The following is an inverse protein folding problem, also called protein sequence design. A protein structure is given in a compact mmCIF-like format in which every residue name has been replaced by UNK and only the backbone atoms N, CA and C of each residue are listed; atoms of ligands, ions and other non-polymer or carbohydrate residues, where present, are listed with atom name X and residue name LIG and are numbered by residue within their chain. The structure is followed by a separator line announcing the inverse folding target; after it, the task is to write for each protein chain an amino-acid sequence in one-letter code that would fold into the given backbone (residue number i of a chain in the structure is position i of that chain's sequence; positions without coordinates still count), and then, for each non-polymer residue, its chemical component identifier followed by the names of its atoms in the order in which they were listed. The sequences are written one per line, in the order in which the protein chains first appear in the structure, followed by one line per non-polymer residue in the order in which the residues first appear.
data_IF_984800535424
#
_entry.id   IF_984800535424
#
_cell.length_a   1.000
_cell.length_b   1.000
_cell.length_c   1.000
_cell.angle_alpha   90.00
_cell.angle_beta   90.00
_cell.angle_gamma   90.00
#
_symmetry.space_group_name_H-M   'P 1'
#
loop_
_entity.id
_entity.type
_entity.pdbx_description
1 polymer ?
#
# COMPACT_ATOMS: atom_id res chain seq x y z
N UNK A 1 1.77 -22.12 11.74
CA UNK A 1 2.49 -21.03 11.58
C UNK A 1 2.39 -19.99 12.79
N UNK A 2 3.58 -19.14 13.18
CA UNK A 2 3.21 -18.65 14.07
C UNK A 2 2.26 -17.67 14.12
N UNK A 3 1.64 -17.58 15.70
CA UNK A 3 0.37 -16.26 15.28
C UNK A 3 0.55 -14.82 14.61
N UNK A 4 2.31 -14.37 15.67
CA UNK A 4 3.09 -13.65 15.08
C UNK A 4 3.11 -13.22 13.68
N UNK A 5 3.69 -14.04 13.07
CA UNK A 5 3.78 -13.92 11.31
C UNK A 5 2.59 -14.04 10.76
N UNK A 6 1.36 -14.22 10.85
CA UNK A 6 0.00 -14.03 10.25
C UNK A 6 -0.26 -12.62 10.37
N UNK A 7 0.12 -12.07 12.01
CA UNK A 7 -0.45 -10.38 12.24
C UNK A 7 0.35 -9.90 11.38
N UNK A 8 1.63 -10.02 10.56
CA UNK A 8 2.57 -9.38 10.27
C UNK A 8 1.74 -9.26 9.17
N UNK A 9 1.46 -10.45 7.91
CA UNK A 9 1.21 -10.42 6.73
C UNK A 9 -0.40 -9.84 6.69
N UNK A 10 -0.92 -9.76 7.47
CA UNK A 10 -2.48 -9.14 7.90
C UNK A 10 -2.23 -7.22 7.77
N UNK A 11 -1.33 -7.23 8.39
CA UNK A 11 -0.98 -5.78 8.54
C UNK A 11 -0.17 -4.88 7.00
N UNK A 12 0.60 -5.66 6.36
CA UNK A 12 1.00 -5.48 5.03
C UNK A 12 0.01 -5.16 4.34
N UNK A 13 -1.27 -6.33 3.78
CA UNK A 13 -2.08 -6.82 3.47
C UNK A 13 -3.12 -5.24 3.08
N UNK A 14 -3.58 -5.02 4.45
CA UNK A 14 -4.46 -3.73 4.89
C UNK A 14 -3.81 -2.19 4.80
N UNK A 15 -2.21 -2.16 5.10
CA UNK A 15 -1.21 -1.23 4.54
C UNK A 15 -1.35 -0.79 3.56
N UNK A 16 -0.98 -1.74 2.34
CA UNK A 16 -0.73 -1.40 1.17
C UNK A 16 -2.29 -1.53 0.47
N UNK A 17 -3.14 -1.72 0.85
CA UNK A 17 -4.59 -1.82 0.38
C UNK A 17 -4.61 -0.24 0.45
N UNK A 18 -4.50 0.45 1.41
CA UNK A 18 -4.78 2.04 1.91
C UNK A 18 -3.56 2.61 1.10
N UNK A 19 -2.85 2.57 1.36
CA UNK A 19 -1.65 2.80 0.62
C UNK A 19 -2.13 3.01 -1.31
N UNK A 20 -2.56 2.33 -1.51
CA UNK A 20 -2.86 2.54 -2.86
C UNK A 20 -4.18 3.10 -3.43
N UNK A 21 -4.83 2.34 -1.94
CA UNK A 21 -6.20 3.22 -2.78
C UNK A 21 -6.89 5.06 -2.15
N UNK A 22 -5.40 4.85 -1.27
CA UNK A 22 -5.80 6.65 -0.95
C UNK A 22 -4.61 7.31 -2.08
N UNK A 23 -3.50 6.68 -2.43
CA UNK A 23 -2.44 7.93 -3.53
C UNK A 23 -3.05 7.40 -4.60
N UNK A 24 -3.47 6.52 -5.28
CA UNK A 24 -3.84 6.36 -6.71
C UNK A 24 -5.04 6.76 -6.68
N UNK A 25 -6.30 6.71 -5.71
CA UNK A 25 -7.76 7.38 -6.25
C UNK A 25 -7.23 8.71 -6.17
N UNK A 26 -6.68 9.39 -5.26
CA UNK A 26 -6.05 11.42 -5.02
C UNK A 26 -5.58 11.25 -6.53
N UNK A 27 -4.58 10.84 -7.31
CA UNK A 27 -4.95 10.61 -8.91
C UNK A 27 -5.76 10.42 -9.84
N UNK A 28 -6.75 9.34 -9.44
CA UNK A 28 -7.81 9.63 -10.30
C UNK A 28 -8.50 10.40 -10.12
N UNK A 29 -8.90 10.91 -8.67
CA UNK A 29 -10.22 12.00 -8.57
C UNK A 29 -9.66 13.24 -8.93
N UNK A 30 -8.27 13.42 -8.66
CA UNK A 30 -7.60 15.05 -9.38
C UNK A 30 -7.78 15.48 -10.95
N UNK A 31 -7.61 14.21 -11.36
CA UNK A 31 -7.63 14.06 -13.12
C UNK A 31 -9.92 13.97 -13.73
N UNK A 32 -10.33 13.70 -12.52
CA UNK A 32 -11.69 13.80 -13.11
C UNK A 32 -12.34 15.78 -12.40
N UNK A 33 -11.32 16.16 -11.08
CA UNK A 33 -12.25 17.05 -10.39
C UNK A 33 -10.83 17.49 -10.12
N UNK A 34 -10.06 18.83 -10.58
CA UNK A 34 -8.84 19.19 -11.18
C UNK A 34 -8.52 20.40 -10.18
N UNK A 35 -9.41 19.99 -8.78
CA UNK A 35 -8.78 21.02 -7.95
C UNK A 35 -8.09 20.53 -6.37
N UNK A 36 -7.97 18.91 -6.60
CA UNK A 36 -6.91 18.73 -5.47
C UNK A 36 -5.52 19.12 -6.15
N UNK A 37 -4.85 19.24 -6.99
CA UNK A 37 -3.48 19.38 -7.95
C UNK A 37 -2.84 18.59 -7.31
N UNK A 38 -1.43 19.04 -7.53
CA UNK A 38 -0.21 17.80 -7.70
C UNK A 38 0.24 17.53 -6.63
N UNK A 39 -0.15 19.05 -5.75
CA UNK A 39 0.41 19.17 -4.59
C UNK A 39 -0.17 18.25 -3.34
N UNK A 40 -1.85 18.51 -3.63
CA UNK A 40 -3.20 17.85 -2.91
C UNK A 40 -2.81 16.43 -2.78
N UNK A 41 -2.48 15.91 -3.71
CA UNK A 41 -2.05 14.35 -4.19
C UNK A 41 -0.76 13.77 -3.56
N UNK A 42 -0.06 14.62 -3.56
CA UNK A 42 1.32 14.24 -2.68
C UNK A 42 1.15 14.24 -1.07
N UNK A 43 0.14 15.39 -1.02
CA UNK A 43 0.18 15.44 0.81
C UNK A 43 -0.82 14.73 1.27
N UNK A 44 -2.22 13.66 0.24
CA UNK A 44 -2.91 12.19 0.83
C UNK A 44 -2.06 11.34 0.62
N UNK A 45 -1.10 11.13 -0.06
CA UNK A 45 -0.03 9.92 -0.50
C UNK A 45 0.93 10.22 0.97
N UNK A 46 1.48 11.08 1.16
CA UNK A 46 2.28 11.62 2.08
C UNK A 46 1.81 10.53 3.49
N UNK A 47 0.73 11.60 3.84
CA UNK A 47 -0.85 11.30 4.78
C UNK A 47 -0.56 9.70 5.29
N UNK A 48 -1.21 9.19 4.13
CA UNK A 48 -1.58 7.40 4.56
C UNK A 48 -0.46 7.21 4.47
N UNK A 49 1.06 7.11 3.61
CA UNK A 49 2.07 6.13 4.31
C UNK A 49 2.64 6.71 5.96
N UNK A 50 2.66 7.92 6.57
CA UNK A 50 2.66 8.02 7.97
C UNK A 50 1.95 7.64 8.70
N UNK A 51 0.15 7.26 8.27
CA UNK A 51 -1.04 6.92 9.52
C UNK A 51 -0.44 5.47 9.45
N UNK A 52 0.17 4.71 7.71
CA UNK A 52 0.01 2.99 8.04
C UNK A 52 1.58 2.55 8.55
N UNK A 53 2.55 3.68 8.73
CA UNK A 53 3.90 3.64 9.35
C UNK A 53 3.43 3.56 11.03
N UNK A 54 2.68 4.68 11.78
CA UNK A 54 2.40 4.69 12.83
C UNK A 54 1.48 3.39 13.21
N UNK A 55 0.58 2.87 12.70
CA UNK A 55 0.06 2.09 13.24
C UNK A 55 0.71 0.50 12.64
N UNK A 56 0.79 0.37 12.20
CA UNK A 56 1.53 -0.99 12.16
C UNK A 56 3.05 -1.21 11.83
N UNK A 57 3.75 -0.22 11.82
CA UNK A 57 5.41 -0.07 12.29
C UNK A 57 5.76 -1.23 13.06
N UNK A 58 5.14 -0.99 14.27
CA UNK A 58 5.84 -1.74 15.54
C UNK A 58 5.86 -3.37 15.60
N UNK A 59 4.53 -3.72 14.69
CA UNK A 59 3.82 -4.96 14.15
C UNK A 59 4.48 -5.62 12.65
N UNK A 60 4.56 -4.98 11.85
CA UNK A 60 4.86 -5.73 10.16
C UNK A 60 6.43 -5.21 9.95
N UNK A 61 6.81 -3.85 10.24
CA UNK A 61 7.52 -3.07 9.42
C UNK A 61 6.89 -1.95 8.93
N UNK A 62 6.00 -2.01 8.46
CA UNK A 62 4.61 -1.75 7.31
C UNK A 62 5.65 -0.85 6.09
N UNK A 63 6.17 -1.74 5.30
CA UNK A 63 7.00 -2.23 4.16
C UNK A 63 6.13 -1.80 2.95
N UNK A 64 4.99 -2.78 2.96
CA UNK A 64 3.81 -2.15 2.05
C UNK A 64 4.39 -2.14 0.78
N UNK A 65 5.62 -2.69 0.29
CA UNK A 65 5.85 -2.76 -0.68
C UNK A 65 6.92 -3.76 -0.77
N UNK A 66 7.03 -5.10 -2.22
CA UNK A 66 7.85 -6.19 -2.31
C UNK A 66 8.90 -5.66 -2.32
N UNK A 67 9.75 -4.56 -3.00
CA UNK A 67 10.84 -4.17 -3.15
C UNK A 67 12.02 -3.61 -1.43
N UNK A 68 10.68 -3.20 -1.00
CA UNK A 68 11.26 -2.37 0.82
C UNK A 68 11.61 -3.96 1.33
N UNK A 69 10.44 -4.74 1.24
CA UNK A 69 10.85 -6.10 1.77
C UNK A 69 11.47 -6.81 1.61
N UNK A 70 12.03 -6.95 0.15
CA UNK A 70 13.00 -7.51 -0.37
C UNK A 70 14.48 -7.15 0.37
N UNK A 71 14.71 -5.72 0.60
CA UNK A 71 15.79 -4.46 0.86
C UNK A 71 15.96 -4.85 2.25
N UNK A 72 14.91 -5.15 3.03
CA UNK A 72 14.94 -5.15 4.40
C UNK A 72 15.67 -6.76 4.64
N UNK A 73 14.92 -7.82 3.81
CA UNK A 73 15.63 -9.19 4.03
C UNK A 73 17.17 -8.77 3.35
N UNK A 74 17.82 -8.63 3.09
CA UNK A 74 19.01 -8.21 2.18
C UNK A 74 19.89 -7.27 3.35
N UNK A 75 19.42 -6.82 4.09
CA UNK A 75 19.97 -6.22 5.17
C UNK A 75 20.05 -6.45 6.30
N UNK A 76 19.29 -7.62 6.55
CA UNK A 76 19.15 -8.67 7.66
C UNK A 76 18.16 -8.01 8.77
N UNK A 77 16.99 -7.32 8.25
CA UNK A 77 15.89 -6.92 8.81
C UNK A 77 14.71 -7.39 9.18
N UNK A 78 14.53 -7.99 7.93
CA UNK A 78 13.41 -8.82 7.49
C UNK A 78 14.15 -10.46 7.48
N UNK A 79 13.15 -11.12 8.16
CA UNK A 79 13.62 -13.23 8.33
C UNK A 79 13.22 -13.36 6.51
N UNK A 80 14.15 -14.03 5.60
CA UNK A 80 13.84 -14.49 4.38
C UNK A 80 12.71 -14.88 4.28
N UNK A 81 12.22 -16.34 5.54
CA UNK A 81 11.56 -17.19 4.71
C UNK A 81 9.82 -16.45 5.13
N UNK A 82 9.94 -14.97 5.77
CA UNK A 82 8.47 -14.02 5.36
C UNK A 82 8.01 -13.41 4.59
N UNK A 83 9.58 -13.06 3.38
CA UNK A 83 9.65 -12.19 2.11
C UNK A 83 8.35 -12.99 1.56
N UNK A 84 8.14 -14.38 0.92
CA UNK A 84 7.23 -14.77 0.21
C UNK A 84 5.61 -14.16 0.74
N UNK A 85 4.99 -13.99 1.65
CA UNK A 85 4.29 -14.12 2.35
C UNK A 85 4.10 -12.46 2.50
N UNK A 86 5.02 -11.15 2.83
CA UNK A 86 4.84 -10.46 2.26
C UNK A 86 4.25 -9.81 1.25
N UNK A 87 5.44 -10.29 -0.11
CA UNK A 87 5.09 -9.87 -1.32
C UNK A 87 3.92 -10.20 -1.70
N UNK A 88 3.51 -11.69 -1.11
CA UNK A 88 1.44 -11.86 -1.17
C UNK A 88 0.64 -10.88 -1.07
N UNK A 89 1.14 -10.67 0.40
CA UNK A 89 0.08 -10.02 0.65
C UNK A 89 -0.08 -8.35 0.73
N UNK A 90 0.97 -7.72 0.20
CA UNK A 90 0.98 -6.31 -0.64
C UNK A 90 0.48 -6.76 -2.04
N UNK A 91 0.77 -7.24 -2.80
CA UNK A 91 0.22 -7.59 -3.86
C UNK A 91 -1.61 -8.42 -3.86
N UNK A 92 -1.75 -9.17 -3.18
CA UNK A 92 -3.37 -8.63 -2.81
C UNK A 92 -4.10 -7.97 -2.55
N UNK A 93 -3.05 -6.85 -1.58
CA UNK A 93 -3.93 -5.59 -0.88
C UNK A 93 -4.10 -4.34 -2.01
N UNK A 94 -2.76 -4.54 -2.81
CA UNK A 94 -2.70 -3.43 -4.19
C UNK A 94 -3.85 -3.81 -4.96
N UNK A 95 -3.78 -5.49 -5.33
CA UNK A 95 -4.90 -5.70 -5.97
C UNK A 95 -7.00 -5.44 -5.71
N UNK A 96 -6.55 -5.98 -4.32
CA UNK A 96 -8.04 -5.43 -3.62
C UNK A 96 -8.52 -3.75 -4.00
N UNK A 97 -7.22 -3.03 -3.64
CA UNK A 97 -7.29 -1.20 -3.93
C UNK A 97 -7.71 -1.22 -5.52
N UNK A 98 -7.37 -1.99 -5.83
CA UNK A 98 -7.17 -1.50 -7.86
C UNK A 98 -9.13 -1.67 -7.66
N UNK A 99 -9.26 -3.24 -7.59
CA UNK A 99 -10.88 -3.44 -8.20
C UNK A 99 -11.63 -2.43 -7.53
N UNK A 100 -11.84 -1.98 -5.75
CA UNK A 100 -12.49 -1.23 -4.94
C UNK A 100 -12.34 0.35 -5.68
N UNK A 101 -11.30 0.75 -6.60
CA UNK A 101 -11.06 1.78 -7.01
C UNK A 101 -11.62 2.03 -8.50
N UNK A 102 -11.66 0.64 -9.39
CA UNK A 102 -11.96 0.34 -10.30
C UNK A 102 -13.56 0.45 -10.19
N UNK A 103 -14.95 0.08 -9.21
CA UNK A 103 -15.87 -0.26 -8.99
C UNK A 103 -16.67 1.17 -8.33
N UNK A 104 -15.90 1.59 -7.70
CA UNK A 104 -15.48 3.12 -7.29
C UNK A 104 -16.13 4.20 -7.81
N UNK A 105 -15.12 4.35 -8.75
CA UNK A 105 -15.02 5.32 -9.57
C UNK A 105 -14.88 4.81 -11.32
N UNK A 106 -14.97 3.64 -11.16
CA UNK A 106 -15.03 3.73 -12.81
C UNK A 106 -13.96 3.23 -13.79
N UNK A 107 -13.96 2.81 -15.09
CA UNK A 107 -12.97 2.26 -16.15
C UNK A 107 -12.49 3.64 -16.43
N UNK A 108 -11.50 4.69 -15.75
CA UNK A 108 -11.23 5.81 -16.22
C UNK A 108 -9.29 5.29 -16.91
N UNK A 109 -9.28 4.10 -17.58
CA UNK A 109 -8.03 3.58 -17.87
C UNK A 109 -7.03 5.24 -19.08
N UNK A 110 -7.88 5.81 -19.66
CA UNK A 110 -7.17 7.14 -20.10
C UNK A 110 -6.70 8.42 -19.44
N UNK A 111 -6.62 8.13 -18.25
CA UNK A 111 -5.98 9.30 -17.10
C UNK A 111 -4.98 8.94 -16.22
N UNK A 112 -3.89 8.41 -16.80
CA UNK A 112 -2.78 8.73 -16.85
C UNK A 112 -1.48 7.59 -15.43
N UNK A 113 -1.89 6.24 -15.58
CA UNK A 113 -0.78 5.71 -15.45
C UNK A 113 -0.06 5.36 -16.65
#
# INVERSE_FOLDING_TARGET
MRRESFQKYICEFIGTFCLVFFAAGAVMLNSLIPEIGVIGSGIISGSIITIVIFTFGQISGAHVNPALSLAAAWLGKLDWRLVPGYVISQMAGSVAAAFSLFYLIGDYGSMGA
#
